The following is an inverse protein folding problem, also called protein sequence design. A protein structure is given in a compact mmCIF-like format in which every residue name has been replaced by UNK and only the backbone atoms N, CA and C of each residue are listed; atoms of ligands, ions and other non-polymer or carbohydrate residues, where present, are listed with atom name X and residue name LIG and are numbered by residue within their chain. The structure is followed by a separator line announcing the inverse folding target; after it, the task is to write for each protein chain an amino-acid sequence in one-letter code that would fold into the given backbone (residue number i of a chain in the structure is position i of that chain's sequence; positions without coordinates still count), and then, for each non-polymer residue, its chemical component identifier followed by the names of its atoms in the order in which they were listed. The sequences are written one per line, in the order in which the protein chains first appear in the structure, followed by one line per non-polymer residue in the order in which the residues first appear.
data_IF_974461215407
#
_entry.id   IF_974461215407
#
_cell.length_a   1.000
_cell.length_b   1.000
_cell.length_c   1.000
_cell.angle_alpha   90.00
_cell.angle_beta   90.00
_cell.angle_gamma   90.00
#
_symmetry.space_group_name_H-M   'P 1'
#
loop_
_entity.id
_entity.type
_entity.pdbx_description
1 polymer ?
#
# COMPACT_ATOMS: atom_id res chain seq x y z
N UNK A 1 -4.15 -11.81 9.69
CA UNK A 1 -4.13 -10.41 8.85
C UNK A 1 -2.22 -10.45 8.68
N UNK A 2 -1.87 -10.12 6.96
CA UNK A 2 -0.96 -10.17 6.90
C UNK A 2 -0.22 -8.76 7.14
N UNK A 3 0.93 -8.57 7.48
CA UNK A 3 2.05 -7.34 7.76
C UNK A 3 2.85 -7.17 6.15
N UNK A 4 3.03 -6.36 5.51
CA UNK A 4 3.80 -6.20 4.74
C UNK A 4 5.04 -5.36 4.70
N UNK A 5 6.36 -5.55 4.22
CA UNK A 5 7.56 -4.65 4.29
C UNK A 5 8.33 -4.56 2.61
N UNK A 6 8.08 -2.80 2.08
CA UNK A 6 9.13 -2.39 1.25
C UNK A 6 9.68 -1.49 1.39
N UNK A 7 10.66 -1.45 0.99
CA UNK A 7 12.08 -0.70 1.00
C UNK A 7 12.44 0.00 2.92
N UNK A 8 11.83 1.11 3.02
CA UNK A 8 11.88 1.48 4.03
C UNK A 8 10.40 1.93 4.91
N UNK A 9 9.05 1.01 4.34
CA UNK A 9 8.11 0.85 4.53
C UNK A 9 7.56 -0.05 5.37
N UNK A 10 6.95 -0.09 6.36
CA UNK A 10 6.31 -1.66 7.03
C UNK A 10 4.40 -0.53 7.16
N UNK A 11 3.70 -1.84 6.42
CA UNK A 11 2.61 -1.73 6.66
C UNK A 11 1.98 -2.79 7.87
N UNK A 12 1.26 -2.33 8.80
CA UNK A 12 0.95 -3.70 10.24
C UNK A 12 0.10 -4.02 9.36
N UNK A 13 -0.14 -5.81 10.53
CA UNK A 13 -1.50 -5.96 9.91
C UNK A 13 -2.84 -5.29 9.94
N UNK A 14 -2.81 -4.09 10.70
CA UNK A 14 -3.94 -3.37 10.73
C UNK A 14 -4.12 -2.26 10.16
N UNK A 15 -3.65 -2.46 8.79
CA UNK A 15 -3.40 -1.27 7.88
C UNK A 15 -2.76 0.20 8.32
N UNK A 16 -2.09 0.23 9.40
CA UNK A 16 -1.08 1.17 9.34
C UNK A 16 0.18 1.01 8.92
N UNK A 17 0.86 2.18 8.17
CA UNK A 17 1.50 2.40 7.55
C UNK A 17 2.68 2.92 8.01
N UNK A 18 3.84 2.51 8.46
CA UNK A 18 5.29 2.90 8.95
C UNK A 18 5.76 3.51 7.80
N UNK A 19 6.92 4.46 8.10
CA UNK A 19 8.25 4.73 7.45
C UNK A 19 9.42 4.85 8.68
N UNK A 20 10.19 4.18 8.08
CA UNK A 20 11.42 4.06 9.51
C UNK A 20 11.29 4.33 10.55
N UNK A 21 9.96 3.56 10.92
CA UNK A 21 9.72 3.54 12.56
C UNK A 21 8.41 5.14 12.77
N UNK A 22 8.01 5.65 11.60
CA UNK A 22 7.30 6.83 12.07
C UNK A 22 6.00 6.66 11.34
N UNK A 23 4.79 6.60 11.71
CA UNK A 23 3.04 6.64 11.36
C UNK A 23 2.88 7.51 10.15
N UNK A 24 3.23 7.19 8.91
CA UNK A 24 2.30 7.99 8.01
C UNK A 24 1.03 7.75 7.91
N UNK A 25 0.04 9.16 8.21
CA UNK A 25 -1.63 8.82 8.29
C UNK A 25 -1.85 8.15 7.05
N UNK A 26 -2.78 7.50 6.68
CA UNK A 26 -3.30 7.51 5.73
C UNK A 26 -5.39 7.07 5.97
N UNK A 27 -5.74 7.71 4.68
CA UNK A 27 -7.29 7.73 4.95
C UNK A 27 -7.40 6.21 5.01
N UNK A 28 -8.82 5.52 5.42
CA UNK A 28 -9.17 4.38 5.65
C UNK A 28 -9.32 3.43 4.18
N UNK A 29 -9.66 3.95 2.55
CA UNK A 29 -9.36 3.33 1.62
C UNK A 29 -8.39 3.49 0.95
N UNK A 30 -7.60 4.84 1.43
CA UNK A 30 -5.76 4.96 0.93
C UNK A 30 -5.23 3.21 1.55
N UNK A 31 -5.42 2.94 2.89
CA UNK A 31 -4.69 2.00 3.70
C UNK A 31 -5.31 0.75 2.80
N UNK A 32 -6.35 0.21 2.39
CA UNK A 32 -7.02 -1.02 1.90
C UNK A 32 -6.33 -1.08 0.23
N UNK A 33 -6.20 0.51 -0.14
CA UNK A 33 -5.78 0.36 -1.75
C UNK A 33 -4.31 0.24 -1.38
N UNK A 34 -3.74 0.11 -0.72
CA UNK A 34 -2.43 -0.07 -0.27
C UNK A 34 -2.34 -1.73 0.17
N UNK A 35 -2.71 -1.78 1.22
CA UNK A 35 -2.73 -3.22 1.45
C UNK A 35 -2.96 -4.42 0.06
N UNK A 36 -4.22 -3.86 -1.04
CA UNK A 36 -4.42 -4.74 -2.13
C UNK A 36 -3.20 -4.84 -2.85
N UNK A 37 -2.42 -3.29 -2.95
CA UNK A 37 -1.33 -3.84 -4.04
C UNK A 37 -0.31 -3.96 -3.31
N UNK A 38 0.24 -4.41 -2.18
CA UNK A 38 0.88 -5.06 -1.30
C UNK A 38 0.92 -6.50 -1.77
N UNK A 39 -0.66 -7.04 -1.37
CA UNK A 39 -1.26 -8.28 -1.60
C UNK A 39 -0.46 -9.03 -3.18
N UNK A 40 -0.65 -8.00 -4.15
CA UNK A 40 0.05 -8.60 -5.67
C UNK A 40 1.20 -8.61 -5.89
N UNK A 41 2.07 -7.48 -4.57
CA UNK A 41 3.18 -7.89 -5.56
C UNK A 41 4.32 -7.56 -6.74
N UNK A 42 4.47 -6.60 -7.75
CA UNK A 42 4.71 -6.84 -8.96
C UNK A 42 3.78 -7.51 -10.10
N UNK A 43 2.57 -7.75 -9.76
CA UNK A 43 1.57 -7.81 -10.53
C UNK A 43 0.71 -6.90 -10.74
N UNK A 44 0.59 -6.61 -12.01
CA UNK A 44 -0.50 -5.25 -12.98
C UNK A 44 -2.23 -6.08 -12.29
N UNK A 45 -2.59 -5.00 -11.66
CA UNK A 45 -4.25 -4.91 -10.85
C UNK A 45 -4.91 -4.51 -11.84
N UNK A 46 -6.05 -4.82 -12.75
CA UNK A 46 -7.07 -4.06 -12.90
C UNK A 46 -7.31 -2.53 -12.16
N UNK A 47 -8.45 -2.05 -13.17
CA UNK A 47 -8.98 -1.25 -11.99
C UNK A 47 -10.28 -1.63 -11.52
N UNK A 48 -10.66 -2.71 -12.56
CA UNK A 48 -12.11 -3.04 -11.76
C UNK A 48 -11.66 -4.19 -10.32
N UNK A 49 -10.79 -5.04 -10.89
CA UNK A 49 -9.98 -5.72 -9.51
C UNK A 49 -9.91 -4.89 -8.30
N UNK A 50 -9.34 -3.81 -8.51
CA UNK A 50 -8.73 -2.96 -7.36
C UNK A 50 -9.83 -2.33 -6.69
N UNK A 51 -11.22 -1.84 -7.52
CA UNK A 51 -12.45 -1.72 -6.93
C UNK A 51 -13.35 -2.53 -6.46
N UNK A 52 -12.99 -3.54 -6.78
CA UNK A 52 -14.05 -4.51 -6.17
C UNK A 52 -13.35 -5.11 -4.77
N UNK A 53 -11.92 -5.46 -4.51
CA UNK A 53 -10.89 -5.38 -3.71
C UNK A 53 -11.02 -4.36 -2.16
N UNK A 54 -11.11 -3.12 -2.84
CA UNK A 54 -11.05 -1.78 -2.30
C UNK A 54 -12.38 -1.41 -1.80
N UNK A 55 -13.57 -1.13 -2.39
CA UNK A 55 -14.72 -0.83 -2.00
C UNK A 55 -15.64 -1.97 -1.71
N UNK A 56 -15.38 -3.45 -2.78
CA UNK A 56 -16.76 -4.66 -2.72
C UNK A 56 -17.33 -3.82 -3.20
N UNK A 57 -19.06 -4.18 -3.11
CA UNK A 57 -20.00 -4.36 -3.86
C UNK A 57 -20.78 -2.71 -3.82
N UNK A 58 -19.80 -1.43 -3.13
CA UNK A 58 -20.37 0.04 -3.30
C UNK A 58 -20.19 0.21 -4.78
N UNK A 59 -21.32 1.44 -5.17
CA UNK A 59 -20.68 2.12 -6.46
C UNK A 59 -19.88 2.58 -6.74
N UNK A 60 -18.68 2.56 -6.49
CA UNK A 60 -17.11 2.91 -6.54
C UNK A 60 -17.43 2.98 -8.03
N UNK A 61 -16.87 3.94 -8.39
CA UNK A 61 -16.26 4.10 -9.68
C UNK A 61 -14.70 4.34 -10.11
N UNK A 62 -14.39 4.40 -11.27
CA UNK A 62 -13.00 4.94 -11.67
C UNK A 62 -12.90 6.07 -11.48
N UNK A 63 -13.04 7.09 -11.03
CA UNK A 63 -12.90 8.10 -10.20
C UNK A 63 -12.59 8.12 -9.04
N UNK A 64 -13.19 7.68 -7.93
CA UNK A 64 -12.99 7.12 -6.71
C UNK A 64 -11.74 6.63 -6.81
N UNK A 65 -11.64 5.38 -7.65
CA UNK A 65 -10.11 4.81 -7.66
C UNK A 65 -9.22 6.05 -7.75
N UNK A 66 -9.21 6.90 -9.09
CA UNK A 66 -8.26 7.35 -9.57
C UNK A 66 -8.03 8.48 -7.86
N UNK A 67 -8.71 9.06 -7.63
CA UNK A 67 -8.74 9.70 -6.34
C UNK A 67 -8.35 9.54 -5.44
N UNK A 68 -8.50 8.19 -4.79
CA UNK A 68 -7.50 7.42 -3.97
C UNK A 68 -6.63 7.09 -4.00
N UNK A 69 -6.18 6.67 -5.43
CA UNK A 69 -4.65 6.48 -5.82
C UNK A 69 -3.73 7.70 -5.95
N UNK A 70 -4.77 8.72 -5.95
CA UNK A 70 -3.70 9.89 -6.49
C UNK A 70 -3.44 10.35 -4.90
N UNK A 71 -4.22 10.39 -3.84
CA UNK A 71 -4.31 10.58 -2.60
C UNK A 71 -3.08 10.02 -1.65
N UNK A 72 -3.16 8.27 -1.99
CA UNK A 72 -2.10 7.73 -1.68
C UNK A 72 -0.62 8.05 -2.15
N UNK A 73 -0.47 7.98 -3.89
CA UNK A 73 0.50 8.45 -4.19
C UNK A 73 1.09 9.82 -3.74
N UNK A 74 0.51 10.69 -3.16
CA UNK A 74 0.88 12.29 -2.71
C UNK A 74 1.76 11.67 -1.47
N UNK A 75 1.01 11.04 -0.38
CA UNK A 75 1.35 10.70 0.53
C UNK A 75 2.59 10.13 0.95
N UNK A 76 2.60 8.83 -0.03
CA UNK A 76 4.40 8.38 -0.44
C UNK A 76 5.37 9.37 -1.06
N UNK A 77 4.99 9.96 -1.69
CA UNK A 77 5.65 11.39 -2.41
C UNK A 77 6.35 11.91 -1.05
N UNK A 78 5.14 12.55 -0.42
CA UNK A 78 5.55 13.65 0.98
C UNK A 78 6.70 12.82 1.57
N UNK A 79 6.32 11.44 2.10
CA UNK A 79 7.20 10.60 3.15
C UNK A 79 8.86 10.64 2.32
N UNK A 80 8.83 10.08 1.20
CA UNK A 80 9.90 10.11 0.50
C UNK A 80 9.65 9.50 -0.99
N UNK A 81 10.21 11.10 -0.84
CA UNK A 81 10.12 11.42 -2.66
C UNK A 81 11.49 11.14 -3.37
N UNK A 82 12.26 10.02 -3.06
CA UNK A 82 13.34 9.36 -3.85
C UNK A 82 12.65 8.09 -4.58
N UNK A 83 10.93 7.93 -4.11
CA UNK A 83 10.68 6.57 -4.86
C UNK A 83 9.26 6.81 -5.29
N UNK A 84 9.13 5.93 -6.56
CA UNK A 84 8.07 5.48 -6.73
C UNK A 84 7.03 4.11 -7.13
N UNK A 85 6.43 4.22 -6.18
CA UNK A 85 6.23 2.85 -5.62
C UNK A 85 5.07 2.45 -6.58
N UNK A 86 4.37 3.24 -6.95
CA UNK A 86 3.19 2.59 -8.16
C UNK A 86 3.03 3.55 -9.14
N UNK A 87 2.70 2.29 -10.16
CA UNK A 87 3.13 2.51 -11.93
C UNK A 87 1.59 2.57 -12.08
N UNK A 88 1.32 3.58 -13.15
CA UNK A 88 0.03 3.18 -13.72
C UNK A 88 0.82 2.71 -15.29
N UNK A 89 -0.60 1.45 -15.50
CA UNK A 89 -0.04 0.51 -16.84
C UNK A 89 -1.14 0.81 -17.71
N UNK A 90 -1.03 2.12 -18.55
CA UNK A 90 -2.25 2.08 -19.25
C UNK A 90 -2.76 1.12 -19.88
N UNK A 91 -3.89 1.13 -20.21
CA UNK A 91 -5.03 0.09 -20.46
C UNK A 91 -5.42 -0.98 -20.05
N UNK A 92 -4.31 -1.44 -18.78
CA UNK A 92 -4.48 -2.55 -17.85
C UNK A 92 -4.29 -1.99 -16.37
N UNK A 93 -4.03 -1.19 -15.75
CA UNK A 93 -4.17 -0.92 -14.14
C UNK A 93 -3.19 -0.14 -13.89
N UNK A 94 -2.56 -1.09 -12.62
CA UNK A 94 -1.91 -0.51 -12.01
C UNK A 94 -0.47 -1.33 -11.29
N UNK A 95 0.78 -1.03 -11.07
CA UNK A 95 1.80 -2.12 -10.41
C UNK A 95 2.06 -1.48 -9.51
N UNK A 96 2.77 -2.45 -8.14
CA UNK A 96 3.10 -1.72 -7.23
C UNK A 96 4.70 -2.31 -7.56
N UNK A 97 5.79 -1.59 -7.78
CA UNK A 97 7.11 -1.68 -7.98
C UNK A 97 8.51 -1.92 -7.32
N UNK A 98 7.82 -2.00 -6.29
CA UNK A 98 8.90 -2.47 -5.07
C UNK A 98 8.71 -3.80 -4.56
N UNK A 99 9.70 -4.31 -4.39
CA UNK A 99 10.01 -5.97 -3.53
C UNK A 99 9.25 -5.54 -2.40
N UNK A 100 8.33 -6.78 -2.22
CA UNK A 100 7.45 -6.46 -1.19
C UNK A 100 7.24 -8.10 -0.26
N UNK A 101 7.88 -8.12 1.01
CA UNK A 101 8.13 -9.32 1.99
C UNK A 101 6.65 -9.78 2.90
N UNK A 102 6.05 -10.26 3.10
CA UNK A 102 5.10 -10.40 3.81
C UNK A 102 6.01 -10.89 5.16
N UNK A 103 5.01 -10.41 6.09
CA UNK A 103 5.65 -10.36 7.25
C UNK A 103 4.52 -11.52 8.58
N UNK A 104 4.89 -11.79 9.25
CA UNK A 104 4.11 -12.69 10.12
C UNK A 104 2.89 -11.77 11.07
N UNK A 105 1.99 -12.54 11.15
CA UNK A 105 0.78 -11.48 12.02
C UNK A 105 0.91 -11.28 13.41
N UNK A 106 2.14 -11.67 14.08
CA UNK A 106 2.54 -11.19 15.45
C UNK A 106 3.05 -10.21 15.66
N UNK A 107 2.65 -9.85 17.49
CA UNK A 107 3.04 -8.49 17.86
C UNK A 107 4.67 -8.50 17.46
N UNK A 108 5.14 -9.54 18.03
CA UNK A 108 6.57 -9.51 18.08
C UNK A 108 7.23 -9.38 17.17
N UNK A 109 7.16 -10.20 15.87
CA UNK A 109 7.56 -10.32 14.15
C UNK A 109 7.34 -8.46 13.78
N UNK A 110 6.37 -8.38 14.19
CA UNK A 110 6.29 -6.61 13.53
C UNK A 110 7.34 -5.83 14.25
N UNK A 111 7.25 -6.15 15.57
CA UNK A 111 8.48 -5.29 16.32
C UNK A 111 9.58 -5.55 15.91
N UNK A 112 10.11 -6.90 15.47
CA UNK A 112 11.02 -6.83 14.94
C UNK A 112 11.20 -6.01 13.65
N UNK A 113 10.31 -6.11 13.16
CA UNK A 113 10.31 -5.52 11.24
C UNK A 113 10.25 -4.55 11.49
N UNK A 114 9.95 -3.72 12.49
CA UNK A 114 10.03 -1.95 12.69
C UNK A 114 11.13 -1.31 13.20
N UNK A 115 11.78 -2.49 13.91
CA UNK A 115 13.38 -1.72 14.18
C UNK A 115 14.17 -1.59 12.94
N UNK A 116 14.49 -2.31 11.78
CA UNK A 116 14.72 -1.90 11.02
C UNK A 116 14.16 -0.21 10.34
N UNK A 117 13.15 -0.75 10.31
CA UNK A 117 12.49 1.40 9.81
C UNK A 117 12.80 2.32 11.08
N UNK A 118 13.52 1.79 12.20
CA UNK A 118 13.97 2.91 13.58
C UNK A 118 14.88 3.57 12.88
N UNK A 119 16.40 2.78 12.37
CA UNK A 119 17.35 3.18 12.05
C UNK A 119 17.67 4.52 11.26
#
# INVERSE_FOLDING_TARGET
MTGYQFGPYCLAPDSTLWHRGRLVPLAPMQRRLLACLCQQGGRVISKNDLIQKVWGHSEATDISLARTMHGLRRKLASTDLSRDLIQTVYGHGYVFTQPVQELPATADAMRASLEPCLA
#
